data_IF_614805086667
#
_entry.id   IF_614805086667
#
_cell.length_a   1.000
_cell.length_b   1.000
_cell.length_c   1.000
_cell.angle_alpha   90.00
_cell.angle_beta   90.00
_cell.angle_gamma   90.00
#
_symmetry.space_group_name_H-M   'P 1'
#
loop_
_entity.id
_entity.type
_entity.pdbx_description
1 polymer ?
#
# COMPACT_ATOMS: atom_id res chain seq x y z
N UNK A 1 10.63 -31.35 -18.30
CA UNK A 1 9.80 -31.55 -17.65
C UNK A 1 10.04 -29.73 -16.52
N UNK A 2 8.30 -29.33 -16.46
CA UNK A 2 8.44 -28.37 -15.73
C UNK A 2 8.56 -28.26 -14.28
N UNK A 3 9.77 -27.25 -13.96
CA UNK A 3 9.92 -27.59 -12.32
C UNK A 3 9.26 -26.79 -11.46
N UNK A 4 7.89 -27.39 -10.98
CA UNK A 4 7.09 -26.52 -10.12
C UNK A 4 7.70 -25.39 -8.74
N UNK A 5 8.95 -25.58 -8.60
CA UNK A 5 9.80 -25.33 -7.76
C UNK A 5 10.36 -23.70 -8.53
N UNK A 6 10.35 -23.95 -9.60
CA UNK A 6 10.69 -22.99 -10.41
C UNK A 6 9.69 -21.66 -10.65
N UNK A 7 8.76 -22.32 -10.46
CA UNK A 7 7.71 -21.11 -11.15
C UNK A 7 7.25 -20.40 -9.76
N UNK A 8 7.30 -21.24 -8.62
CA UNK A 8 6.52 -20.49 -7.26
C UNK A 8 7.34 -19.16 -7.13
N UNK A 9 8.46 -18.25 -7.72
CA UNK A 9 9.03 -17.21 -7.33
C UNK A 9 8.35 -16.16 -8.20
N UNK A 10 8.24 -16.41 -9.53
CA UNK A 10 7.99 -15.58 -10.88
C UNK A 10 6.02 -15.22 -10.39
N UNK A 11 5.38 -16.25 -10.01
CA UNK A 11 3.98 -16.57 -9.41
C UNK A 11 3.73 -15.55 -8.23
N UNK A 12 4.55 -16.13 -7.47
CA UNK A 12 4.21 -15.00 -5.92
C UNK A 12 4.81 -13.19 -6.18
N UNK A 13 5.87 -13.46 -7.38
CA UNK A 13 6.06 -12.01 -7.59
C UNK A 13 4.57 -11.35 -7.99
N UNK A 14 4.11 -11.66 -9.09
CA UNK A 14 2.98 -11.42 -9.65
C UNK A 14 1.65 -11.37 -8.53
N UNK A 15 1.63 -12.24 -7.27
CA UNK A 15 0.34 -11.91 -6.55
C UNK A 15 0.72 -11.11 -5.78
N UNK A 16 1.93 -10.83 -5.42
CA UNK A 16 1.74 -9.40 -4.11
C UNK A 16 1.62 -8.56 -5.69
N UNK A 17 2.65 -7.85 -6.40
CA UNK A 17 2.48 -7.22 -7.24
C UNK A 17 1.32 -6.71 -8.04
N UNK A 18 0.09 -7.76 -8.22
CA UNK A 18 -0.86 -7.67 -8.48
C UNK A 18 -2.21 -6.73 -7.38
N UNK A 19 -1.94 -6.73 -6.73
CA UNK A 19 -2.66 -5.86 -5.49
C UNK A 19 -2.11 -4.76 -5.93
N UNK A 20 -0.70 -4.18 -5.39
CA UNK A 20 0.02 -2.75 -5.69
C UNK A 20 -0.60 -2.29 -7.50
N UNK A 21 -0.68 -2.65 -8.32
CA UNK A 21 -0.78 -2.40 -9.72
C UNK A 21 -1.91 -2.13 -9.72
N UNK A 22 -3.33 -2.69 -9.69
CA UNK A 22 -4.89 -2.61 -9.24
C UNK A 22 -5.01 -1.41 -8.37
N UNK A 23 -4.47 -1.40 -7.14
CA UNK A 23 -4.24 -0.36 -5.80
C UNK A 23 -3.74 1.01 -6.59
N UNK A 24 -2.90 1.18 -7.97
CA UNK A 24 -2.14 2.41 -7.98
C UNK A 24 -2.84 2.57 -9.28
N UNK A 25 -3.03 2.20 -9.98
CA UNK A 25 -3.71 2.49 -11.42
C UNK A 25 -5.31 2.84 -11.05
N UNK A 26 -6.09 2.17 -9.94
CA UNK A 26 -7.62 2.75 -9.60
C UNK A 26 -7.70 4.05 -9.30
N UNK A 27 -6.47 4.30 -8.54
CA UNK A 27 -6.16 6.09 -8.02
C UNK A 27 -5.88 6.92 -8.90
N UNK A 28 -6.22 6.58 -9.89
CA UNK A 28 -5.65 7.87 -11.34
C UNK A 28 -7.25 8.14 -11.57
N UNK A 29 -8.06 7.33 -11.82
CA UNK A 29 -9.89 7.41 -12.10
C UNK A 29 -10.44 8.55 -10.86
N UNK A 30 -10.03 7.56 -9.58
CA UNK A 30 -10.78 7.83 -8.02
C UNK A 30 -9.78 9.00 -7.69
N UNK A 31 -9.51 9.98 -8.09
CA UNK A 31 -8.76 10.59 -7.43
C UNK A 31 -9.01 11.59 -6.63
N UNK A 32 -10.17 12.43 -6.63
CA UNK A 32 -10.66 13.26 -6.16
C UNK A 32 -11.01 12.19 -4.66
N UNK A 33 -12.10 10.66 -4.83
CA UNK A 33 -12.39 10.39 -4.01
C UNK A 33 -11.09 9.94 -3.01
N UNK A 34 -9.90 9.82 -3.55
CA UNK A 34 -9.16 8.86 -2.83
C UNK A 34 -8.06 10.19 -1.52
N UNK A 35 -7.82 11.45 -2.33
CA UNK A 35 -7.48 12.72 -1.40
C UNK A 35 -8.34 12.86 -0.57
N UNK A 36 -9.85 12.68 -0.88
CA UNK A 36 -10.77 13.20 -0.01
C UNK A 36 -10.54 12.23 1.39
N UNK A 37 -10.32 10.81 0.97
CA UNK A 37 -9.94 9.90 1.88
C UNK A 37 -8.48 10.33 3.02
N UNK A 38 -7.79 10.40 1.86
CA UNK A 38 -6.28 10.75 2.60
C UNK A 38 -6.04 12.03 3.48
N UNK A 39 -7.11 13.04 3.14
CA UNK A 39 -7.27 14.48 4.17
C UNK A 39 -8.10 13.92 5.02
N UNK A 40 -9.31 12.93 5.21
CA UNK A 40 -9.91 12.86 6.51
C UNK A 40 -9.25 11.70 7.55
N UNK A 41 -7.99 11.25 6.96
CA UNK A 41 -7.07 10.02 7.76
C UNK A 41 -6.13 11.09 8.38
N UNK A 42 -5.77 12.25 7.98
CA UNK A 42 -4.87 13.47 8.37
C UNK A 42 -3.43 13.42 7.21
N UNK A 43 -3.60 12.86 6.45
CA UNK A 43 -2.69 12.69 5.30
C UNK A 43 -3.04 13.31 4.16
N UNK A 44 -1.64 14.17 4.30
CA UNK A 44 -1.75 15.21 2.78
C UNK A 44 -1.74 14.94 1.40
N UNK A 45 -3.28 15.71 0.46
CA UNK A 45 -3.25 14.88 -0.32
C UNK A 45 -2.20 15.17 -1.60
N UNK A 46 -1.21 15.99 -1.24
CA UNK A 46 -0.25 16.27 -1.83
C UNK A 46 0.49 15.22 -2.83
N UNK A 47 0.63 13.87 -1.14
CA UNK A 47 1.18 13.04 -1.39
C UNK A 47 0.58 11.87 -2.41
N UNK A 48 -0.76 12.21 -3.01
CA UNK A 48 -1.22 11.38 -3.74
C UNK A 48 -0.96 10.75 -5.45
N UNK A 49 0.03 11.77 -6.00
CA UNK A 49 0.97 11.23 -7.09
C UNK A 49 1.98 10.76 -6.64
N UNK A 50 2.51 11.12 -5.94
CA UNK A 50 3.81 10.28 -4.98
C UNK A 50 3.76 8.73 -4.55
N UNK A 51 2.10 8.44 -4.12
CA UNK A 51 1.77 7.56 -3.92
C UNK A 51 2.00 6.56 -5.01
N UNK A 52 1.05 7.00 -6.16
CA UNK A 52 0.57 6.54 -7.01
C UNK A 52 1.74 6.09 -8.31
N UNK A 53 2.86 7.13 -7.81
CA UNK A 53 4.17 6.73 -8.69
C UNK A 53 4.97 5.70 -7.79
N UNK A 54 5.20 5.39 -6.49
CA UNK A 54 5.37 4.23 -6.14
C UNK A 54 4.64 3.36 -5.71
N UNK A 55 3.57 2.67 -5.86
CA UNK A 55 2.93 1.79 -5.64
C UNK A 55 3.13 0.95 -7.53
N UNK A 56 2.63 1.77 -8.52
CA UNK A 56 3.27 1.53 -9.52
C UNK A 56 4.17 1.11 -10.12
N UNK A 57 5.62 1.78 -9.55
CA UNK A 57 7.12 1.59 -9.81
C UNK A 57 7.31 0.61 -9.42
N UNK A 58 7.06 0.45 -7.93
CA UNK A 58 7.39 -1.01 -7.52
C UNK A 58 6.56 -2.35 -7.78
N UNK A 59 5.76 -2.05 -8.37
CA UNK A 59 5.06 -3.37 -9.13
C UNK A 59 5.36 -3.52 -10.04
N UNK A 60 5.77 -2.67 -11.16
CA UNK A 60 6.79 -3.25 -12.14
C UNK A 60 7.83 -3.67 -11.87
N UNK A 61 9.10 -3.50 -11.05
CA UNK A 61 10.02 -3.68 -10.72
C UNK A 61 9.91 -4.90 -10.20
N UNK A 62 8.55 -5.04 -9.25
CA UNK A 62 8.50 -6.56 -8.94
C UNK A 62 7.94 -7.45 -9.67
N UNK A 63 7.38 -7.50 -10.67
CA UNK A 63 6.83 -8.44 -11.78
C UNK A 63 7.75 -8.60 -12.65
N UNK A 64 8.93 -7.79 -13.37
CA UNK A 64 9.39 -7.95 -14.45
C UNK A 64 10.64 -8.95 -13.65
N UNK A 65 10.86 -8.62 -12.61
CA UNK A 65 12.03 -9.12 -11.62
C UNK A 65 13.22 -8.60 -11.53
N UNK A 66 13.49 -7.31 -11.91
CA UNK A 66 14.33 -6.24 -11.81
C UNK A 66 14.42 -5.68 -10.89
N UNK A 67 15.75 -6.01 -9.67
CA UNK A 67 15.96 -5.82 -8.57
C UNK A 67 14.88 -5.17 -7.59
N UNK A 68 13.97 -6.76 -7.54
CA UNK A 68 13.18 -7.27 -6.84
C UNK A 68 13.24 -7.41 -5.06
N UNK A 69 14.61 -7.15 -4.59
CA UNK A 69 15.12 -6.72 -3.55
C UNK A 69 14.78 -5.54 -3.15
N UNK A 70 15.36 -4.26 -4.25
CA UNK A 70 14.80 -3.16 -3.47
C UNK A 70 13.53 -2.88 -3.42
N UNK A 71 12.80 -3.27 -4.61
CA UNK A 71 11.05 -3.03 -4.42
C UNK A 71 10.92 -3.73 -3.17
N UNK A 72 11.38 -4.62 -2.70
CA UNK A 72 10.27 -5.44 -1.91
C UNK A 72 11.00 -4.72 -0.40
N UNK A 73 12.09 -4.21 -0.43
CA UNK A 73 12.76 -3.13 0.47
C UNK A 73 11.79 -1.89 0.84
N UNK A 74 11.85 -1.37 -0.74
CA UNK A 74 10.47 0.24 -0.73
C UNK A 74 9.42 -0.14 -0.23
N UNK A 75 8.75 -1.27 -0.37
CA UNK A 75 7.56 -1.71 -0.07
C UNK A 75 7.37 -1.93 1.64
N UNK A 76 8.60 -2.39 1.98
CA UNK A 76 8.92 -2.47 3.70
C UNK A 76 8.67 -1.15 4.24
N UNK A 77 9.63 -0.64 3.59
CA UNK A 77 9.43 1.00 4.16
C UNK A 77 8.31 1.65 4.25
N UNK A 78 7.48 1.57 3.07
CA UNK A 78 5.78 2.07 2.98
C UNK A 78 5.33 1.82 3.92
N UNK A 79 5.27 -0.03 4.07
CA UNK A 79 4.47 -0.44 5.58
C UNK A 79 5.11 -0.26 6.83
N UNK A 80 6.68 0.50 7.42
CA UNK A 80 7.03 0.53 8.28
C UNK A 80 6.67 1.69 8.54
N UNK A 81 6.73 2.99 7.47
CA UNK A 81 6.02 4.07 7.64
C UNK A 81 4.71 4.07 8.42
N UNK A 82 3.76 3.03 7.27
CA UNK A 82 2.24 2.65 8.50
C UNK A 82 1.83 2.61 9.48
N UNK A 83 2.99 1.88 10.34
CA UNK A 83 3.11 1.25 11.56
C UNK A 83 3.29 2.84 12.36
N UNK A 84 4.84 3.62 11.77
CA UNK A 84 5.03 4.60 12.55
C UNK A 84 3.83 5.25 12.76
N UNK A 85 2.61 5.63 11.88
CA UNK A 85 1.79 6.67 11.78
C UNK A 85 0.81 6.28 12.78
N UNK A 86 0.48 4.15 12.70
CA UNK A 86 -0.34 3.84 13.83
C UNK A 86 -1.73 3.95 13.17
N UNK A 87 -2.72 2.97 14.19
CA UNK A 87 -4.27 2.92 14.03
C UNK A 87 -5.02 4.30 13.91
N UNK A 88 -4.48 5.28 14.60
CA UNK A 88 -4.92 6.87 14.54
C UNK A 88 -6.55 6.23 15.18
N UNK A 89 -7.63 6.92 14.69
CA UNK A 89 -8.68 7.00 15.35
C UNK A 89 -9.42 5.70 15.19
N UNK A 90 -9.19 4.78 14.76
CA UNK A 90 -9.40 3.12 15.04
C UNK A 90 -8.91 2.58 15.69
N UNK A 91 -7.74 2.83 16.53
CA UNK A 91 -7.21 2.47 17.88
C UNK A 91 -7.78 1.99 18.72
N UNK A 92 -7.96 0.76 19.21
CA UNK A 92 -8.96 0.56 20.52
C UNK A 92 -9.19 1.22 21.47
N UNK A 93 -7.89 2.33 21.97
CA UNK A 93 -8.06 3.41 22.66
C UNK A 93 -8.94 4.39 22.78
N UNK A 94 -9.15 4.80 21.34
CA UNK A 94 -9.21 6.22 20.75
C UNK A 94 -11.15 5.65 20.70
N UNK A 95 -11.56 4.37 20.51
CA UNK A 95 -13.18 3.66 20.41
C UNK A 95 -13.37 3.53 22.01
N UNK A 96 -12.73 2.93 22.55
CA UNK A 96 -13.02 3.10 24.29
C UNK A 96 -13.16 4.19 24.95
N UNK A 97 -12.17 5.69 24.28
CA UNK A 97 -12.89 6.67 24.79
C UNK A 97 -13.85 7.42 23.90
N UNK A 98 -14.29 7.01 22.94
CA UNK A 98 -15.21 7.92 22.35
C UNK A 98 -16.71 6.98 22.97
N UNK A 99 -16.88 5.97 23.18
CA UNK A 99 -17.94 4.81 23.73
C UNK A 99 -17.98 5.66 24.69
N UNK A 100 -17.18 5.79 25.91
CA UNK A 100 -17.48 6.38 26.87
C UNK A 100 -18.35 8.11 27.24
N UNK A 101 -17.41 8.97 25.94
CA UNK A 101 -18.43 9.98 26.26
C UNK A 101 -19.57 10.19 25.51
N UNK A 102 -19.83 8.74 25.48
CA UNK A 102 -21.68 8.73 24.97
C UNK A 102 -22.59 7.89 25.91
N UNK A 103 -21.84 7.83 26.92
CA UNK A 103 -22.60 7.74 28.32
C UNK A 103 -22.47 8.57 29.24
#
# INVERSE_FOLDING_TARGET
MINYHSLAAPIGWLSIALIFIISGIMKIPAYDGTQAYMQAVGVSGYLLPLTILFEVIVAIMIVIGWKTRLGAIALAGGFLFLIAHGAGAYSLDNYMKNKAQLL
#
